data_IF_882792005857
#
_entry.id   IF_882792005857
#
_cell.length_a   1.000
_cell.length_b   1.000
_cell.length_c   1.000
_cell.angle_alpha   90.00
_cell.angle_beta   90.00
_cell.angle_gamma   90.00
#
_symmetry.space_group_name_H-M   'P 1'
#
loop_
_entity.id
_entity.type
_entity.pdbx_description
1 polymer ?
#
# COMPACT_ATOMS: atom_id res chain seq x y z
N UNK A 1 -8.32 3.59 -22.67
CA UNK A 1 -8.96 4.84 -21.79
C UNK A 1 -7.88 4.69 -20.53
N UNK A 2 -6.99 5.64 -20.43
CA UNK A 2 -6.24 5.83 -19.54
C UNK A 2 -6.67 6.51 -18.51
N UNK A 3 -6.42 5.85 -16.84
CA UNK A 3 -6.86 6.46 -15.65
C UNK A 3 -5.25 6.64 -15.51
N UNK A 4 -5.34 7.60 -15.07
CA UNK A 4 -3.74 8.18 -14.75
C UNK A 4 -3.58 7.93 -13.34
N UNK A 5 -2.31 7.19 -12.88
CA UNK A 5 -1.96 7.09 -11.60
C UNK A 5 -0.68 7.50 -10.98
N UNK A 6 -0.95 8.01 -10.47
CA UNK A 6 0.18 8.67 -9.68
C UNK A 6 0.00 9.01 -8.14
N UNK A 7 1.29 8.77 -7.80
CA UNK A 7 1.48 8.79 -6.11
C UNK A 7 1.07 10.07 -5.63
N UNK A 8 0.96 10.60 -4.23
CA UNK A 8 0.93 12.06 -3.82
C UNK A 8 2.00 12.92 -4.25
N UNK A 9 2.94 12.63 -5.15
CA UNK A 9 4.15 13.23 -4.94
C UNK A 9 4.02 13.81 -7.20
N UNK A 10 3.07 13.40 -7.52
CA UNK A 10 3.15 13.17 -8.86
C UNK A 10 4.01 12.67 -9.95
N UNK A 11 4.53 10.96 -9.36
CA UNK A 11 4.97 10.48 -9.70
C UNK A 11 4.22 9.37 -10.38
N UNK A 12 4.55 9.20 -11.94
CA UNK A 12 3.76 8.30 -12.40
C UNK A 12 3.85 6.76 -11.73
N UNK A 13 2.87 5.81 -11.50
CA UNK A 13 2.82 4.37 -11.42
C UNK A 13 2.48 3.63 -12.56
N UNK A 14 3.48 2.55 -13.21
CA UNK A 14 2.68 1.74 -14.22
C UNK A 14 2.00 0.76 -13.58
N UNK A 15 1.31 -0.10 -13.94
CA UNK A 15 -0.20 -0.80 -14.49
C UNK A 15 -0.08 -2.18 -15.23
N UNK A 16 -0.52 -3.06 -14.84
CA UNK A 16 -0.60 -4.26 -15.04
C UNK A 16 -1.71 -3.96 -16.66
N UNK A 17 -1.41 -4.45 -17.48
CA UNK A 17 -2.05 -4.73 -19.03
C UNK A 17 -3.00 -5.64 -18.98
N UNK A 18 -3.12 -6.11 -18.12
CA UNK A 18 -4.74 -7.61 -17.42
C UNK A 18 -5.59 -7.00 -16.79
N UNK A 19 -5.23 -6.04 -16.04
CA UNK A 19 -5.07 -5.72 -14.85
C UNK A 19 -5.50 -4.34 -14.35
N UNK A 20 -5.79 -2.75 -14.81
CA UNK A 20 -5.45 -1.73 -14.49
C UNK A 20 -5.66 -0.71 -12.99
N UNK A 21 -6.37 -2.12 -12.21
CA UNK A 21 -6.47 -1.49 -10.80
C UNK A 21 -4.90 -1.83 -10.35
N UNK A 22 -4.24 -2.75 -10.24
CA UNK A 22 -2.81 -3.64 -10.29
C UNK A 22 -1.81 -2.52 -10.90
N UNK A 23 -0.66 -2.29 -9.96
CA UNK A 23 0.44 -1.15 -9.88
C UNK A 23 1.26 -2.47 -10.15
N UNK A 24 2.37 -2.20 -10.85
CA UNK A 24 3.56 -2.82 -11.21
C UNK A 24 4.69 -2.31 -11.26
N UNK A 25 4.70 -1.41 -11.05
CA UNK A 25 6.04 -0.35 -10.89
C UNK A 25 5.92 0.99 -10.50
N UNK A 26 6.77 2.18 -10.20
CA UNK A 26 7.16 3.66 -9.97
C UNK A 26 7.83 3.94 -10.79
N UNK A 27 8.05 5.16 -11.07
CA UNK A 27 9.47 5.77 -11.85
C UNK A 27 10.63 6.46 -10.86
N UNK A 28 9.86 6.45 -9.76
CA UNK A 28 10.62 7.16 -8.12
C UNK A 28 10.39 6.17 -7.09
N UNK A 29 11.52 5.75 -6.65
CA UNK A 29 11.07 4.77 -5.11
C UNK A 29 11.75 5.83 -4.10
N UNK A 30 11.47 6.06 -2.60
CA UNK A 30 11.81 5.66 -1.39
C UNK A 30 12.55 4.54 -1.41
N UNK A 31 13.79 4.71 -0.52
CA UNK A 31 14.49 3.60 -0.08
C UNK A 31 14.83 3.52 1.22
N UNK A 32 13.54 2.82 1.55
CA UNK A 32 13.84 2.86 2.96
C UNK A 32 15.13 2.30 3.89
N UNK A 33 15.77 1.19 2.98
CA UNK A 33 16.89 0.55 3.33
C UNK A 33 17.82 -0.06 2.54
N UNK A 34 18.80 0.34 2.47
CA UNK A 34 20.39 0.26 1.30
C UNK A 34 21.10 -0.27 2.37
N UNK A 35 21.11 -1.89 1.76
CA UNK A 35 21.81 -2.81 3.06
C UNK A 35 22.51 -4.09 2.45
N UNK A 36 23.34 -4.60 3.26
CA UNK A 36 23.63 -6.20 2.82
C UNK A 36 23.52 -7.10 4.07
N UNK A 37 23.27 -8.35 3.59
CA UNK A 37 23.71 -9.65 4.19
C UNK A 37 24.37 -10.55 3.75
N UNK A 38 25.01 -11.49 4.38
CA UNK A 38 26.29 -11.73 4.94
C UNK A 38 26.13 -13.49 5.72
N UNK A 39 26.47 -14.67 5.15
CA UNK A 39 26.61 -15.64 6.12
C UNK A 39 27.14 -15.53 7.01
N UNK A 40 26.74 -16.29 7.83
CA UNK A 40 27.88 -16.02 8.97
C UNK A 40 27.98 -14.90 10.11
N UNK A 41 27.30 -13.79 9.19
CA UNK A 41 27.30 -12.64 9.78
C UNK A 41 25.90 -11.59 10.37
N UNK A 42 24.76 -12.72 9.09
CA UNK A 42 23.69 -11.96 9.25
C UNK A 42 22.79 -12.74 10.32
N UNK A 43 22.24 -12.44 11.87
CA UNK A 43 21.34 -13.59 11.82
C UNK A 43 20.40 -14.03 11.51
N UNK A 44 19.79 -15.49 11.11
CA UNK A 44 18.89 -15.99 10.42
C UNK A 44 19.22 -15.96 8.80
N UNK A 45 20.79 -15.40 7.94
CA UNK A 45 20.88 -15.77 6.55
C UNK A 45 20.28 -16.39 5.76
N UNK A 46 20.00 -17.56 6.71
CA UNK A 46 19.60 -19.11 5.53
C UNK A 46 18.57 -18.97 5.75
N UNK A 47 17.26 -18.52 6.51
CA UNK A 47 15.81 -18.13 6.27
C UNK A 47 15.71 -17.13 5.00
N UNK A 48 16.83 -15.85 5.42
CA UNK A 48 16.51 -14.68 4.41
C UNK A 48 16.42 -15.11 3.30
N UNK A 49 17.62 -16.43 2.80
CA UNK A 49 17.99 -16.22 1.08
C UNK A 49 17.00 -17.35 1.05
N UNK A 50 16.28 -18.02 1.67
CA UNK A 50 15.74 -19.54 1.27
C UNK A 50 14.65 -19.10 0.38
N UNK A 51 14.04 -17.99 0.31
CA UNK A 51 12.94 -17.32 -0.95
C UNK A 51 14.19 -17.02 -2.43
N UNK A 52 15.38 -16.79 -2.16
CA UNK A 52 16.31 -16.86 -2.98
C UNK A 52 16.20 -18.33 -3.85
N UNK A 53 16.28 -19.44 -2.56
CA UNK A 53 17.11 -20.66 -2.98
C UNK A 53 15.94 -21.29 -4.21
N UNK A 54 14.85 -21.42 -3.80
CA UNK A 54 13.56 -21.76 -3.94
C UNK A 54 13.32 -21.11 -5.55
N UNK A 55 13.72 -20.67 -5.82
CA UNK A 55 13.78 -19.84 -6.86
C UNK A 55 15.09 -20.03 -7.96
N UNK A 56 15.85 -20.45 -7.82
CA UNK A 56 17.39 -21.01 -8.26
C UNK A 56 17.92 -19.39 -8.50
N UNK A 57 17.96 -18.46 -7.62
CA UNK A 57 18.33 -17.27 -7.34
C UNK A 57 19.62 -16.94 -6.64
N UNK A 58 19.81 -17.98 -5.63
CA UNK A 58 20.54 -18.39 -4.38
C UNK A 58 21.81 -18.89 -5.44
N UNK A 59 22.78 -17.62 -5.37
CA UNK A 59 23.80 -18.12 -6.67
C UNK A 59 25.22 -16.97 -6.16
N UNK A 60 25.10 -16.26 -5.11
CA UNK A 60 26.39 -15.47 -4.35
C UNK A 60 26.78 -16.21 -2.94
N UNK A 61 27.83 -16.90 -3.08
CA UNK A 61 28.23 -17.62 -1.68
C UNK A 61 29.06 -16.12 -0.95
N UNK A 62 29.20 -14.69 -1.19
CA UNK A 62 29.30 -13.78 -0.55
C UNK A 62 28.42 -13.25 0.08
N UNK A 63 27.41 -13.64 0.02
CA UNK A 63 26.21 -12.63 0.04
C UNK A 63 25.19 -11.43 -0.67
N UNK A 64 24.20 -10.97 -0.63
CA UNK A 64 23.73 -9.66 -0.76
C UNK A 64 23.56 -8.19 -0.89
N UNK A 65 23.79 -7.86 -1.80
CA UNK A 65 23.48 -6.17 -1.57
C UNK A 65 22.26 -5.95 -1.73
N UNK A 66 21.20 -5.17 -0.91
CA UNK A 66 20.04 -5.65 -0.58
C UNK A 66 19.43 -4.00 -0.99
N UNK A 67 18.18 -3.76 -1.88
CA UNK A 67 17.86 -2.23 -1.81
C UNK A 67 16.24 -2.65 -1.46
N UNK A 68 15.89 -1.91 -0.59
CA UNK A 68 14.30 -1.85 -0.50
C UNK A 68 13.23 -0.88 -0.83
N UNK A 69 12.85 -1.12 -2.02
CA UNK A 69 12.29 0.19 -2.65
C UNK A 69 10.76 0.16 -2.05
N UNK A 70 10.33 1.21 -2.52
CA UNK A 70 8.95 1.08 -2.15
C UNK A 70 8.25 2.71 -2.99
N UNK A 71 7.34 2.44 -3.03
CA UNK A 71 5.97 3.47 -3.18
C UNK A 71 5.00 3.44 -2.39
N UNK A 72 3.79 4.21 -2.53
CA UNK A 72 2.42 4.28 -1.72
C UNK A 72 1.85 2.61 -2.16
N UNK A 73 2.49 2.27 -3.67
CA UNK A 73 1.57 1.07 -4.01
C UNK A 73 2.28 0.49 -4.32
N UNK A 74 3.75 0.58 -4.41
CA UNK A 74 4.36 -1.13 -5.04
C UNK A 74 5.77 -1.01 -4.08
N UNK A 75 5.79 -2.15 -3.98
CA UNK A 75 7.18 -2.60 -2.67
C UNK A 75 7.86 -3.55 -4.18
N UNK A 76 8.92 -3.11 -3.89
CA UNK A 76 9.95 -4.53 -4.19
C UNK A 76 11.36 -4.52 -3.41
N UNK A 77 12.11 -6.06 -3.67
CA UNK A 77 13.35 -5.90 -2.99
C UNK A 77 14.23 -5.95 -4.07
N UNK A 78 15.37 -5.54 -4.40
CA UNK A 78 16.76 -6.37 -4.96
C UNK A 78 17.52 -6.80 -4.27
N UNK A 79 18.07 -7.73 -5.05
CA UNK A 79 19.08 -8.52 -4.88
C UNK A 79 20.53 -8.48 -5.47
N UNK A 80 21.45 -8.35 -5.29
CA UNK A 80 22.57 -7.79 -6.13
C UNK A 80 23.79 -8.02 -5.67
N UNK A 81 25.52 -7.45 -6.13
CA UNK A 81 26.47 -7.87 -5.22
C UNK A 81 26.48 -6.70 -4.27
N UNK A 82 27.14 -7.43 -3.45
CA UNK A 82 27.72 -6.29 -1.90
C UNK A 82 28.39 -4.86 -2.56
N UNK A 83 29.51 -4.90 -3.55
CA UNK A 83 30.27 -3.90 -4.29
C UNK A 83 29.23 -3.07 -4.87
N UNK A 84 28.36 -3.07 -5.37
CA UNK A 84 27.18 -2.24 -6.05
C UNK A 84 26.73 -1.44 -5.68
N UNK A 85 26.12 -2.47 -4.15
CA UNK A 85 25.46 -1.80 -3.39
C UNK A 85 26.11 -0.36 -2.20
N UNK A 86 27.24 -1.11 -2.16
CA UNK A 86 28.23 -0.11 -1.24
C UNK A 86 28.72 0.97 -2.02
N UNK A 87 29.11 0.96 -3.77
CA UNK A 87 29.39 1.78 -4.40
C UNK A 87 28.16 3.20 -4.12
N UNK A 88 27.12 2.49 -4.66
CA UNK A 88 25.74 3.29 -4.63
C UNK A 88 25.40 4.04 -3.07
N UNK A 89 25.43 3.44 -2.11
CA UNK A 89 26.00 3.98 -0.89
C UNK A 89 26.61 5.13 -0.67
N UNK A 90 28.05 4.95 -1.62
CA UNK A 90 29.22 6.31 -1.16
C UNK A 90 28.52 7.41 -2.37
N UNK A 91 28.09 6.79 -3.26
CA UNK A 91 27.78 7.65 -4.84
C UNK A 91 26.56 8.61 -3.95
N UNK A 92 25.62 8.33 -3.71
CA UNK A 92 23.51 8.57 -3.51
C UNK A 92 24.21 9.52 -1.92
N UNK A 93 25.15 9.98 -1.69
CA UNK A 93 25.16 11.44 -0.57
C UNK A 93 24.40 11.97 -1.03
N UNK A 94 23.78 12.88 -2.06
CA UNK A 94 23.18 13.98 -2.71
C UNK A 94 21.88 13.48 -2.82
N UNK A 95 21.29 12.26 -2.75
CA UNK A 95 20.24 11.34 -3.78
C UNK A 95 20.20 11.56 -4.91
N UNK A 96 20.92 11.86 -5.37
CA UNK A 96 21.22 11.79 -7.21
C UNK A 96 21.67 10.34 -7.92
N UNK A 97 22.19 9.80 -7.00
CA UNK A 97 23.57 8.32 -8.23
C UNK A 97 22.27 7.47 -8.94
N UNK A 98 22.39 7.08 -9.90
CA UNK A 98 21.47 6.17 -10.56
C UNK A 98 22.41 4.84 -10.23
N UNK A 99 21.48 3.98 -10.17
CA UNK A 99 21.64 2.82 -9.93
C UNK A 99 21.33 1.36 -10.96
N UNK A 100 21.84 0.11 -11.37
CA UNK A 100 21.61 -0.48 -12.38
C UNK A 100 20.97 -1.94 -11.66
N UNK A 101 19.79 -1.99 -12.14
CA UNK A 101 18.97 -2.83 -11.41
C UNK A 101 18.92 -3.98 -12.52
N UNK A 102 19.65 -4.01 -13.60
CA UNK A 102 19.58 -5.63 -14.47
C UNK A 102 21.19 -6.32 -13.69
N UNK A 103 21.95 -5.68 -12.42
CA UNK A 103 22.92 -6.49 -12.60
C UNK A 103 22.86 -7.49 -10.80
N UNK A 104 20.94 -8.03 -10.92
CA UNK A 104 20.85 -8.93 -9.96
C UNK A 104 19.16 -8.97 -10.11
N UNK A 105 18.59 -9.84 -9.24
CA UNK A 105 17.03 -9.92 -9.27
C UNK A 105 16.25 -9.28 -8.15
N UNK A 106 15.39 -8.78 -8.95
CA UNK A 106 14.00 -8.26 -8.35
C UNK A 106 12.74 -8.86 -8.13
N UNK A 107 11.82 -8.73 -6.72
CA UNK A 107 10.87 -9.24 -6.73
C UNK A 107 9.85 -8.48 -6.40
N UNK A 108 8.78 -8.40 -6.76
CA UNK A 108 8.09 -7.00 -6.86
C UNK A 108 7.13 -7.51 -5.43
N UNK A 109 7.34 -7.87 -4.32
CA UNK A 109 7.16 -7.37 -3.05
C UNK A 109 8.15 -7.20 -1.76
N UNK A 110 8.02 -7.22 -0.59
CA UNK A 110 9.48 -7.08 0.25
C UNK A 110 9.04 -8.59 0.96
N UNK A 111 10.15 -9.49 1.21
CA UNK A 111 10.21 -10.57 1.62
C UNK A 111 10.21 -10.13 3.28
N UNK A 112 9.25 -11.44 3.73
CA UNK A 112 8.84 -11.42 5.20
C UNK A 112 9.18 -12.56 5.81
N UNK A 113 8.61 -12.84 7.45
CA UNK A 113 9.26 -13.73 7.88
C UNK A 113 10.45 -13.46 8.75
N UNK A 114 11.20 -15.14 9.21
CA UNK A 114 12.12 -15.46 9.75
C UNK A 114 13.40 -14.28 9.05
N UNK A 115 14.32 -13.89 9.98
CA UNK A 115 15.16 -13.09 9.75
C UNK A 115 14.84 -11.77 9.23
N UNK A 116 13.87 -11.76 7.95
CA UNK A 116 13.53 -10.28 7.80
C UNK A 116 12.42 -9.66 8.19
N UNK A 117 11.54 -10.07 9.38
CA UNK A 117 11.05 -9.66 10.14
C UNK A 117 11.21 -8.37 11.32
N UNK A 118 12.90 -8.64 11.78
CA UNK A 118 13.54 -7.81 12.11
C UNK A 118 14.82 -6.97 11.33
N UNK A 119 14.74 -7.46 10.21
CA UNK A 119 15.81 -6.58 9.52
C UNK A 119 15.11 -5.28 8.54
N UNK A 120 13.58 -5.64 8.25
CA UNK A 120 12.65 -4.63 7.95
C UNK A 120 12.64 -3.54 8.27
N UNK A 121 12.72 -1.94 8.17
CA UNK A 121 12.11 -0.91 8.60
C UNK A 121 10.61 -0.88 9.09
N UNK A 122 10.30 -0.62 10.17
CA UNK A 122 9.12 -1.03 10.82
C UNK A 122 7.90 0.33 10.27
N UNK A 123 8.72 1.44 9.57
CA UNK A 123 7.95 2.44 8.98
C UNK A 123 8.09 2.95 8.16
N UNK A 124 7.46 2.60 7.77
CA UNK A 124 6.99 2.12 5.63
C UNK A 124 6.85 3.22 5.34
N UNK A 125 5.93 3.88 5.37
CA UNK A 125 5.61 5.80 4.60
C UNK A 125 5.39 6.87 5.09
N UNK A 126 4.72 6.88 5.99
CA UNK A 126 4.33 8.22 6.41
C UNK A 126 5.67 8.42 7.74
N UNK A 127 5.72 9.52 7.84
CA UNK A 127 7.02 9.37 8.70
C UNK A 127 6.43 11.23 9.30
N UNK A 128 6.79 11.35 10.70
CA UNK A 128 6.39 12.40 10.91
C UNK A 128 7.06 13.85 10.80
N UNK A 129 8.20 13.73 10.50
CA UNK A 129 8.99 14.65 10.01
C UNK A 129 8.68 14.89 8.36
N UNK A 130 7.77 14.54 7.74
CA UNK A 130 7.32 14.56 6.74
C UNK A 130 5.82 15.07 6.61
N UNK A 131 5.05 15.63 7.84
CA UNK A 131 4.15 15.80 8.06
C UNK A 131 2.94 14.92 8.36
N UNK A 132 2.98 13.71 8.56
CA UNK A 132 2.52 12.64 9.20
C UNK A 132 2.18 13.21 10.59
N UNK A 133 1.09 13.12 10.96
CA UNK A 133 0.72 13.19 12.76
C UNK A 133 1.86 12.54 13.23
N UNK A 134 1.96 10.43 13.18
CA UNK A 134 2.92 9.96 13.76
C UNK A 134 3.59 9.34 12.62
N UNK A 135 4.68 8.21 13.05
CA UNK A 135 5.49 7.74 12.40
C UNK A 135 4.19 6.07 11.54
N UNK A 136 3.71 5.85 10.31
CA UNK A 136 2.42 5.30 9.91
C UNK A 136 1.62 6.12 9.54
N UNK A 137 0.79 7.03 10.62
CA UNK A 137 -0.41 7.54 10.33
C UNK A 137 -0.57 8.40 9.53
N UNK A 138 -1.23 8.70 8.50
CA UNK A 138 -1.32 9.60 7.71
C UNK A 138 -1.82 9.06 5.92
N UNK A 139 -1.47 10.24 5.29
CA UNK A 139 -2.54 9.83 4.10
C UNK A 139 -1.20 8.84 3.19
N UNK A 140 -1.67 7.83 2.75
CA UNK A 140 -0.92 7.32 1.64
C UNK A 140 -1.13 7.53 0.49
N UNK A 141 -2.46 7.49 -0.22
CA UNK A 141 -1.99 8.56 -1.67
C UNK A 141 -3.53 9.42 -2.22
N UNK A 142 -4.01 9.33 -3.18
CA UNK A 142 -4.65 9.95 -3.46
C UNK A 142 -5.26 10.32 -5.04
N UNK A 143 -5.92 9.55 -5.53
CA UNK A 143 -6.66 9.73 -7.14
C UNK A 143 -7.69 10.41 -7.33
N UNK A 144 -7.44 11.30 -8.57
CA UNK A 144 -9.15 12.30 -8.57
C UNK A 144 -10.05 11.26 -9.12
N UNK A 145 -11.32 11.47 -8.48
CA UNK A 145 -12.51 10.67 -9.23
C UNK A 145 -12.70 11.25 -10.68
N UNK A 146 -12.81 10.41 -11.32
CA UNK A 146 -12.83 10.16 -13.15
C UNK A 146 -14.85 11.27 -13.29
N UNK A 147 -15.61 10.82 -12.79
CA UNK A 147 -17.01 11.26 -13.10
C UNK A 147 -17.44 12.73 -12.28
N UNK A 148 -16.69 13.17 -11.18
CA UNK A 148 -16.81 14.24 -10.42
C UNK A 148 -16.01 15.14 -9.89
N UNK A 149 -16.10 16.20 -10.63
CA UNK A 149 -14.78 16.90 -10.20
C UNK A 149 -14.69 17.49 -8.99
N UNK A 150 -13.42 17.66 -8.45
CA UNK A 150 -12.81 18.37 -7.09
C UNK A 150 -13.38 16.80 -6.20
N UNK A 151 -13.89 15.85 -6.29
CA UNK A 151 -13.92 14.56 -5.73
C UNK A 151 -12.22 13.72 -5.18
N UNK A 152 -12.41 12.84 -4.91
CA UNK A 152 -10.72 12.17 -4.16
C UNK A 152 -11.23 10.95 -4.12
N UNK A 153 -10.53 9.72 -4.34
CA UNK A 153 -10.71 8.35 -3.29
C UNK A 153 -9.15 8.72 -2.71
N UNK A 154 -9.20 8.63 -1.31
CA UNK A 154 -7.94 8.52 -0.90
C UNK A 154 -7.78 7.22 0.26
N UNK A 155 -6.30 6.86 -0.11
CA UNK A 155 -5.90 5.90 0.75
C UNK A 155 -4.88 5.81 2.17
N UNK A 156 -5.47 6.01 3.09
CA UNK A 156 -4.49 6.20 4.26
C UNK A 156 -4.11 5.49 5.29
N UNK A 157 -3.58 5.63 6.55
CA UNK A 157 -2.70 4.56 7.70
C UNK A 157 -2.88 6.11 9.03
N UNK A 158 -4.21 4.67 9.40
CA UNK A 158 -4.64 5.06 10.67
C UNK A 158 -4.03 3.92 12.30
N UNK A 159 -4.18 5.20 13.31
CA UNK A 159 -4.15 4.15 14.80
C UNK A 159 -5.70 4.70 14.86
N UNK A 160 -6.02 2.69 15.20
CA UNK A 160 -7.13 2.07 16.01
C UNK A 160 -7.50 0.52 15.56
N UNK A 161 -8.16 0.28 16.21
CA UNK A 161 -8.45 -1.48 16.44
C UNK A 161 -9.46 -2.08 15.47
N UNK A 162 -9.37 -2.99 14.97
CA UNK A 162 -10.12 -4.05 13.52
C UNK A 162 -11.79 -4.24 14.73
N UNK A 163 -11.61 -4.46 16.03
CA UNK A 163 -12.53 -5.06 16.63
C UNK A 163 -12.98 -4.17 18.00
N UNK A 164 -13.69 -3.85 18.64
CA UNK A 164 -14.63 -3.39 19.79
C UNK A 164 -13.77 -4.07 20.99
N UNK A 165 -13.11 -2.89 21.52
CA UNK A 165 -12.62 -3.79 22.95
C UNK A 165 -10.76 -4.47 22.35
N UNK A 166 -10.44 -4.51 21.34
CA UNK A 166 -9.24 -5.06 20.96
C UNK A 166 -8.31 -3.51 21.34
N UNK A 167 -7.15 -3.69 21.13
CA UNK A 167 -5.99 -3.28 21.55
C UNK A 167 -5.47 -2.27 19.96
N UNK A 168 -4.84 -0.98 20.19
CA UNK A 168 -4.83 -0.25 19.18
C UNK A 168 -3.53 -0.75 18.09
N UNK A 169 -3.91 -0.59 17.13
CA UNK A 169 -2.68 -1.01 15.94
C UNK A 169 -2.64 0.06 14.93
N UNK A 170 -1.98 0.11 14.11
CA UNK A 170 -1.21 1.10 12.55
C UNK A 170 -2.21 -0.31 11.63
N UNK A 171 -3.38 0.66 11.14
CA UNK A 171 -4.00 0.10 10.09
C UNK A 171 -4.27 0.83 8.94
N UNK A 172 -4.66 0.27 7.76
CA UNK A 172 -4.30 0.61 6.36
C UNK A 172 -6.29 1.04 5.56
N UNK A 173 -6.43 1.81 4.64
CA UNK A 173 -7.86 1.73 4.34
C UNK A 173 -7.30 3.01 3.23
N UNK A 174 -9.18 3.13 2.57
CA UNK A 174 -9.43 3.80 1.18
C UNK A 174 -11.17 4.41 1.78
N UNK A 175 -11.04 5.73 1.24
CA UNK A 175 -12.39 6.34 1.39
C UNK A 175 -12.93 7.06 -0.01
N UNK A 176 -13.98 7.20 -0.33
CA UNK A 176 -14.12 8.21 -1.69
C UNK A 176 -15.19 9.48 -1.45
N UNK A 177 -14.80 10.64 -1.40
CA UNK A 177 -15.42 12.01 -1.01
C UNK A 177 -16.48 12.30 -1.99
N UNK A 178 -16.47 11.53 -3.09
CA UNK A 178 -17.90 11.79 -4.18
C UNK A 178 -19.00 10.89 -3.80
N UNK A 179 -18.99 10.47 -3.26
CA UNK A 179 -20.48 9.29 -2.41
C UNK A 179 -20.51 9.91 -0.78
N UNK A 180 -19.50 10.73 -0.42
CA UNK A 180 -19.45 10.39 1.40
C UNK A 180 -19.17 11.59 1.44
N UNK A 181 -19.77 12.50 1.74
CA UNK A 181 -19.19 14.26 2.13
C UNK A 181 -19.50 14.97 3.54
N UNK A 182 -20.03 14.07 4.07
CA UNK A 182 -20.17 14.11 5.67
C UNK A 182 -20.18 12.86 6.78
N UNK A 183 -19.85 13.42 8.26
CA UNK A 183 -18.89 12.62 8.84
C UNK A 183 -19.25 11.47 9.79
N UNK A 184 -19.55 10.29 10.01
CA UNK A 184 -20.32 9.66 11.18
C UNK A 184 -20.52 8.13 10.62
N UNK A 185 -19.64 7.12 10.79
CA UNK A 185 -18.81 6.76 12.00
C UNK A 185 -17.65 5.21 12.05
N UNK A 186 -17.11 5.02 11.58
CA UNK A 186 -16.67 3.72 10.45
C UNK A 186 -15.21 2.71 10.83
N UNK A 187 -15.15 1.54 10.22
CA UNK A 187 -14.44 0.41 9.78
C UNK A 187 -13.87 -0.70 8.87
N UNK A 188 -15.34 -0.79 8.08
CA UNK A 188 -15.41 -1.90 7.12
C UNK A 188 -14.00 -2.05 6.02
N UNK A 189 -13.56 -1.40 5.24
CA UNK A 189 -11.79 -1.66 4.68
C UNK A 189 -10.57 -1.60 5.42
N UNK A 190 -10.19 -1.95 6.49
CA UNK A 190 -9.35 -1.25 7.45
C UNK A 190 -8.94 -3.01 7.84
N UNK A 191 -7.19 -2.82 7.49
CA UNK A 191 -6.52 -3.92 7.40
C UNK A 191 -5.45 -3.79 8.62
N UNK A 192 -4.62 -4.43 9.39
CA UNK A 192 -3.68 -3.99 9.79
C UNK A 192 -2.44 -3.62 9.21
N UNK A 193 -1.95 -2.73 9.05
CA UNK A 193 -0.50 -2.24 8.36
C UNK A 193 0.60 -3.21 8.51
N UNK A 194 0.60 -4.67 8.09
CA UNK A 194 1.41 -5.48 8.32
C UNK A 194 2.75 -5.14 7.22
N UNK A 195 2.40 -3.92 6.60
CA UNK A 195 3.90 -3.49 5.56
C UNK A 195 3.17 -2.76 3.66
N UNK A 196 3.81 -2.72 3.16
CA UNK A 196 3.66 -2.11 2.00
C UNK A 196 2.48 -2.44 1.05
N UNK A 197 2.35 -4.25 1.41
CA UNK A 197 1.48 -4.95 0.41
C UNK A 197 -0.35 -5.01 0.89
N UNK A 198 -0.23 -4.27 1.97
CA UNK A 198 -1.45 -4.06 2.98
C UNK A 198 -2.12 -2.89 2.14
N UNK A 199 -1.04 -2.08 1.79
CA UNK A 199 -1.44 -0.53 1.08
C UNK A 199 -2.08 -0.88 -0.15
N UNK A 200 -0.86 -1.55 -1.04
CA UNK A 200 -1.81 -2.10 -2.57
C UNK A 200 -2.25 -2.58 -2.62
N UNK A 201 -3.35 -3.18 -1.42
CA UNK A 201 -4.30 -3.74 -1.32
C UNK A 201 -5.49 -3.11 -0.93
N UNK A 202 -5.63 -2.12 -0.22
CA UNK A 202 -6.56 -1.00 -0.10
C UNK A 202 -6.55 0.09 -0.83
N UNK A 203 -5.72 0.02 -1.87
CA UNK A 203 -5.10 1.27 -2.69
C UNK A 203 -5.96 0.45 -4.20
N UNK A 204 -5.55 -1.16 -4.42
CA UNK A 204 -6.28 -1.55 -5.48
C UNK A 204 -7.84 -1.62 -5.45
N UNK A 205 -8.18 -1.77 -3.98
CA UNK A 205 -9.73 -1.74 -3.91
C UNK A 205 -10.35 0.06 -4.51
N UNK A 206 -9.55 0.89 -3.99
CA UNK A 206 -9.65 2.41 -4.34
C UNK A 206 -9.73 2.44 -5.66
N UNK A 207 -8.68 1.74 -6.78
CA UNK A 207 -8.94 1.80 -7.89
C UNK A 207 -10.00 1.27 -8.24
N UNK A 208 -10.37 -0.11 -8.04
CA UNK A 208 -11.20 -1.08 -8.72
C UNK A 208 -12.69 -0.25 -8.74
N UNK A 209 -12.94 0.34 -7.33
CA UNK A 209 -14.47 1.46 -7.67
C UNK A 209 -14.12 2.48 -8.33
N UNK A 210 -13.34 3.45 -8.75
CA UNK A 210 -13.08 4.44 -9.74
C UNK A 210 -13.30 3.47 -10.97
N UNK A 211 -12.87 2.13 -11.74
CA UNK A 211 -12.58 1.63 -12.66
C UNK A 211 -14.48 1.04 -12.85
N UNK A 212 -14.96 0.96 -11.94
CA UNK A 212 -16.16 0.70 -11.58
C UNK A 212 -17.34 2.03 -12.08
N UNK A 213 -17.16 3.11 -11.24
CA UNK A 213 -17.75 4.34 -11.59
C UNK A 213 -17.61 4.87 -12.89
N UNK A 214 -16.52 4.69 -13.50
CA UNK A 214 -16.09 4.87 -15.05
C UNK A 214 -16.46 3.87 -16.08
N UNK A 215 -17.03 2.79 -15.48
CA UNK A 215 -17.74 1.94 -16.43
C UNK A 215 -19.02 1.59 -16.47
N UNK A 216 -19.91 2.03 -15.31
CA UNK A 216 -20.86 2.25 -14.64
C UNK A 216 -21.77 3.17 -14.74
N UNK A 217 -20.90 4.33 -14.57
CA UNK A 217 -21.68 5.67 -13.76
C UNK A 217 -21.27 5.62 -12.27
N UNK A 218 -21.97 6.74 -11.78
CA UNK A 218 -21.60 6.72 -10.11
C UNK A 218 -22.71 6.51 -10.19
N UNK A 219 -23.63 5.78 -8.60
CA UNK A 219 -24.47 5.19 -8.68
C UNK A 219 -25.56 4.07 -9.51
N UNK A 220 -25.10 3.96 -10.29
CA UNK A 220 -25.50 2.87 -11.16
C UNK A 220 -25.52 1.68 -10.09
N UNK A 221 -27.11 0.81 -10.53
CA UNK A 221 -27.14 -0.27 -10.01
C UNK A 221 -25.89 -1.45 -9.93
N UNK A 222 -25.11 -1.09 -10.68
CA UNK A 222 -23.55 -2.22 -10.99
C UNK A 222 -22.49 -1.52 -10.96
N UNK A 223 -22.61 -0.43 -9.93
CA UNK A 223 -21.61 0.49 -10.10
C UNK A 223 -21.34 0.26 -8.07
N UNK A 224 -19.78 0.25 -7.98
CA UNK A 224 -19.27 -0.42 -6.73
C UNK A 224 -19.48 0.89 -5.88
N UNK A 225 -19.23 2.42 -6.27
CA UNK A 225 -19.75 3.51 -6.22
C UNK A 225 -21.31 3.59 -5.31
N UNK A 226 -22.17 3.03 -5.42
CA UNK A 226 -22.98 2.77 -4.81
C UNK A 226 -23.55 2.19 -3.40
N UNK A 227 -23.83 2.80 -2.31
CA UNK A 227 -23.93 2.38 -1.10
C UNK A 227 -24.78 1.18 -0.74
N UNK A 228 -26.01 1.32 -1.56
CA UNK A 228 -26.86 0.45 -1.55
C UNK A 228 -26.76 -1.03 -1.76
N UNK A 229 -27.07 -2.51 -1.56
CA UNK A 229 -27.59 -3.81 -1.91
C UNK A 229 -26.17 -4.63 -1.28
N UNK A 230 -25.24 -3.43 -0.47
CA UNK A 230 -24.20 -4.65 -0.31
C UNK A 230 -23.21 -5.02 -1.21
N UNK A 231 -23.28 -5.04 -2.00
CA UNK A 231 -22.67 -5.39 -3.28
C UNK A 231 -21.22 -5.25 -3.46
N UNK A 232 -20.12 -4.30 -2.59
CA UNK A 232 -19.17 -3.67 -2.30
C UNK A 232 -18.54 -5.02 -1.29
N UNK A 233 -19.57 -5.01 -0.15
CA UNK A 233 -19.11 -5.84 1.05
C UNK A 233 -19.51 -7.22 0.51
N UNK A 234 -19.96 -7.89 0.12
CA UNK A 234 -20.10 -9.31 -1.07
C UNK A 234 -18.52 -9.45 -1.20
N UNK A 235 -18.05 -8.31 -2.01
CA UNK A 235 -16.74 -8.34 -3.05
C UNK A 235 -15.55 -8.71 -2.37
N UNK A 236 -15.86 -7.83 -1.23
CA UNK A 236 -14.68 -7.78 -0.08
C UNK A 236 -14.39 -9.02 0.86
N UNK A 237 -15.69 -9.43 0.79
CA UNK A 237 -15.80 -10.93 1.38
C UNK A 237 -15.18 -12.07 0.78
N UNK A 238 -15.76 -11.57 -0.87
CA UNK A 238 -15.08 -12.62 -1.03
C UNK A 238 -12.99 -12.41 -1.39
N UNK A 239 -12.57 -11.22 -2.31
CA UNK A 239 -11.19 -11.06 -1.90
C UNK A 239 -10.58 -11.24 -0.78
N UNK A 240 -11.16 -10.97 0.32
CA UNK A 240 -10.14 -11.61 2.16
C UNK A 240 -10.81 -12.89 2.40
N UNK A 241 -11.17 -13.61 1.32
CA UNK A 241 -11.64 -15.67 1.70
C UNK A 241 -10.72 -15.71 0.38
N UNK A 242 -10.19 -16.00 -0.95
CA UNK A 242 -9.43 -15.42 -1.33
C UNK A 242 -7.89 -15.62 -0.90
N UNK A 243 -8.09 -14.51 -0.54
CA UNK A 243 -6.35 -13.91 -0.18
C UNK A 243 -5.92 -14.85 1.50
N UNK A 244 -6.90 -15.01 2.27
CA UNK A 244 -6.62 -15.13 3.39
C UNK A 244 -7.17 -16.35 4.35
N UNK A 245 -8.02 -17.18 3.24
CA UNK A 245 -8.58 -18.61 3.34
C UNK A 245 -9.76 -18.59 4.60
N UNK A 246 -10.33 -17.74 4.78
CA UNK A 246 -11.41 -17.32 5.69
C UNK A 246 -12.64 -17.90 5.41
N UNK A 247 -13.35 -19.10 6.54
CA UNK A 247 -14.85 -19.78 5.79
C UNK A 247 -15.71 -18.64 6.68
N UNK A 248 -15.64 -18.02 7.14
CA UNK A 248 -16.74 -16.46 7.54
C UNK A 248 -16.42 -15.59 6.87
N UNK A 249 -17.75 -14.85 6.43
CA UNK A 249 -17.50 -13.31 5.86
C UNK A 249 -16.73 -12.49 7.37
N UNK A 250 -16.18 -10.91 7.23
CA UNK A 250 -15.06 -10.40 7.54
C UNK A 250 -16.11 -9.25 8.20
N UNK A 251 -17.61 -9.07 7.36
CA UNK A 251 -18.83 -7.88 6.90
C UNK A 251 -19.90 -8.34 6.65
N UNK A 252 -21.00 -7.63 7.35
CA UNK A 252 -22.19 -8.38 7.07
C UNK A 252 -22.75 -7.80 4.95
N UNK A 253 -23.43 -8.78 4.81
CA UNK A 253 -23.31 -9.04 3.04
C UNK A 253 -24.37 -7.76 2.72
N UNK A 254 -24.98 -7.25 3.64
CA UNK A 254 -26.42 -6.41 3.44
C UNK A 254 -26.54 -5.14 4.40
N UNK A 255 -25.50 -4.41 4.42
CA UNK A 255 -25.72 -3.23 5.38
C UNK A 255 -25.29 -2.23 4.57
N UNK A 256 -26.41 -1.75 3.88
CA UNK A 256 -26.34 -0.38 3.28
C UNK A 256 -25.90 0.84 3.59
N UNK A 257 -26.04 0.99 4.92
CA UNK A 257 -25.49 2.23 5.33
C UNK A 257 -23.94 2.03 6.34
N UNK A 258 -23.22 0.56 6.14
CA UNK A 258 -22.27 0.41 6.68
C UNK A 258 -20.79 1.12 6.10
N UNK A 259 -21.13 1.26 4.90
CA UNK A 259 -19.76 2.29 4.03
C UNK A 259 -19.65 4.01 4.59
N UNK A 260 -20.80 4.16 5.14
CA UNK A 260 -20.78 5.71 5.68
C UNK A 260 -21.20 5.84 6.94
N UNK A 261 -21.83 4.24 7.77
CA UNK A 261 -21.82 4.42 9.47
C UNK A 261 -21.06 3.47 10.10
N UNK A 262 -20.55 2.73 9.55
CA UNK A 262 -19.91 1.84 9.97
C UNK A 262 -17.90 1.36 9.26
N UNK A 263 -17.73 1.80 8.29
CA UNK A 263 -17.02 1.66 7.00
C UNK A 263 -16.18 3.08 7.05
N UNK A 264 -14.97 2.57 6.83
CA UNK A 264 -13.58 3.22 7.30
C UNK A 264 -13.39 5.03 7.47
N UNK A 265 -14.28 5.59 7.09
CA UNK A 265 -14.07 6.78 6.40
C UNK A 265 -14.59 7.93 7.59
N UNK A 266 -14.82 7.67 8.80
CA UNK A 266 -14.98 8.59 9.97
C UNK A 266 -14.14 8.79 10.78
N UNK A 267 -12.94 7.47 10.71
CA UNK A 267 -11.21 7.64 11.02
C UNK A 267 -10.76 8.78 10.90
N UNK A 268 -10.78 8.96 9.02
CA UNK A 268 -10.31 9.84 8.77
C UNK A 268 -10.28 11.23 9.13
N UNK A 269 -11.93 11.24 9.28
CA UNK A 269 -12.42 12.53 9.59
C UNK A 269 -12.37 13.17 10.63
N UNK A 270 -12.43 12.72 11.60
CA UNK A 270 -11.24 12.97 12.72
C UNK A 270 -9.86 12.97 12.99
N UNK A 271 -8.82 12.36 11.86
CA UNK A 271 -7.70 12.49 11.23
C UNK A 271 -6.98 13.52 10.74
N UNK A 272 -7.67 13.90 9.07
CA UNK A 272 -8.04 15.25 8.45
C UNK A 272 -7.91 16.19 9.34
N UNK A 273 -8.82 16.46 10.51
CA UNK A 273 -8.92 17.68 11.28
C UNK A 273 -7.19 18.38 11.57
N UNK A 274 -6.06 17.30 11.50
CA UNK A 274 -4.96 17.63 11.87
C UNK A 274 -4.42 17.46 9.93
N UNK A 275 -4.38 19.10 9.59
CA UNK A 275 -3.88 19.42 8.60
C UNK A 275 -3.73 18.43 7.14
N UNK A 276 -4.37 18.96 5.89
CA UNK A 276 -4.02 18.20 4.73
C UNK A 276 -2.68 18.78 4.15
N UNK A 277 -1.73 18.09 3.70
CA UNK A 277 -0.72 18.68 2.81
C UNK A 277 -1.23 19.25 1.98
N UNK A 278 -0.17 20.67 2.41
CA UNK A 278 0.04 21.51 1.22
C UNK A 278 -0.07 21.39 0.16
N UNK A 279 0.53 20.53 -0.66
CA UNK A 279 0.54 20.04 -2.66
C UNK A 279 -0.73 20.09 -2.86
N UNK A 280 -2.26 19.64 -2.15
CA UNK A 280 -3.14 19.85 -2.13
C UNK A 280 -4.61 21.05 -1.66
N UNK A 281 -3.36 22.00 -1.77
CA UNK A 281 -4.03 23.54 -1.38
C UNK A 281 -4.42 24.13 -2.11
N UNK A 282 -4.87 23.77 -3.24
CA UNK A 282 -4.57 24.32 -4.51
C UNK A 282 -6.30 24.39 -5.18
#
# INVERSE_FOLDING_TARGET
MNITITNTYGTAHNISDTNPAHVTSCDYYRLPLVGTITPGHTPGYEDMVEMLRDNGHDTRPEGYGLIFLESEEFSATYFGSIEQIEQYKRENADGKATFDASQGVMYAKWPHGKGWDNFLPRVFWNQAQRGAIADGIGLVTAFAHTEIPGAEVIVYELEGTWRPGGEPAQLVTYHCTACHMDTFHDCGHVHENTGPDSRRWAARQARQHIISAHRHGVGDTNSACRPNNGEMLRVVNAVARDMWGTTSNALPDTDDAYCATKGPCSIIRELRAGVRPPVYGA
#
